data_IF_345855087677
#
_entry.id   IF_345855087677
#
_cell.length_a   1.000
_cell.length_b   1.000
_cell.length_c   1.000
_cell.angle_alpha   90.00
_cell.angle_beta   90.00
_cell.angle_gamma   90.00
#
_symmetry.space_group_name_H-M   'P 1'
#
loop_
_entity.id
_entity.type
_entity.pdbx_description
1 polymer ?
#
# COMPACT_ATOMS: atom_id res chain seq x y z
N UNK A 1 -0.21 7.49 36.89
CA UNK A 1 -0.38 7.32 35.43
C UNK A 1 -0.40 6.16 34.96
N UNK A 2 -1.24 5.40 34.24
CA UNK A 2 -0.70 3.97 33.44
C UNK A 2 -0.82 4.09 31.91
N UNK A 3 -0.11 3.38 31.63
CA UNK A 3 0.45 3.85 29.72
C UNK A 3 1.43 2.95 29.01
N UNK A 4 1.25 2.73 28.11
CA UNK A 4 1.79 1.77 27.02
C UNK A 4 3.11 2.11 26.40
N UNK A 5 4.26 1.34 25.23
CA UNK A 5 4.50 1.86 24.39
C UNK A 5 5.17 3.58 24.43
N UNK A 6 5.17 4.03 23.46
CA UNK A 6 6.18 5.57 23.37
C UNK A 6 5.67 6.21 24.32
N UNK A 7 3.92 6.58 24.25
CA UNK A 7 3.66 7.05 25.15
C UNK A 7 4.24 7.17 26.42
N UNK A 8 4.74 6.48 26.98
CA UNK A 8 5.89 6.42 28.10
C UNK A 8 6.75 7.62 28.25
N UNK A 9 7.29 7.71 27.16
CA UNK A 9 8.45 8.51 26.86
C UNK A 9 8.07 9.87 26.62
N UNK A 10 6.83 9.95 26.23
CA UNK A 10 6.37 11.51 26.25
C UNK A 10 5.58 11.82 27.49
N UNK A 11 5.10 11.05 28.73
CA UNK A 11 4.78 11.45 29.88
C UNK A 11 5.85 11.67 30.67
N UNK A 12 7.13 10.62 30.53
CA UNK A 12 8.38 11.04 31.45
C UNK A 12 8.29 12.57 31.03
N UNK A 13 8.21 12.71 29.80
CA UNK A 13 9.19 13.93 29.25
C UNK A 13 8.39 15.00 29.98
N UNK A 14 7.10 15.28 29.65
CA UNK A 14 6.00 16.44 30.33
C UNK A 14 6.42 16.54 31.48
N UNK A 15 5.90 15.11 32.17
CA UNK A 15 5.45 15.10 33.74
C UNK A 15 6.69 14.37 34.56
N UNK A 16 7.93 14.33 34.26
CA UNK A 16 8.93 13.27 35.24
C UNK A 16 8.84 12.82 36.40
N UNK A 17 8.22 13.53 37.27
CA UNK A 17 7.93 13.25 38.87
C UNK A 17 6.27 12.64 38.67
N UNK A 18 5.76 12.13 37.57
CA UNK A 18 4.69 11.13 37.97
C UNK A 18 5.30 9.66 38.77
N UNK A 19 4.15 9.32 39.53
CA UNK A 19 4.02 7.65 39.33
C UNK A 19 3.80 6.86 37.96
N UNK A 20 5.15 6.62 37.78
CA UNK A 20 4.46 5.52 36.13
C UNK A 20 4.26 4.21 35.86
N UNK A 21 3.10 3.37 35.82
CA UNK A 21 3.19 2.00 35.33
C UNK A 21 3.10 2.26 33.91
N UNK A 22 4.64 1.48 33.34
CA UNK A 22 4.33 1.14 31.97
C UNK A 22 4.27 -0.32 31.64
N UNK A 23 2.94 -0.47 31.32
CA UNK A 23 2.63 -1.74 30.80
C UNK A 23 3.13 -2.10 29.32
N UNK A 24 3.61 -3.83 29.52
CA UNK A 24 4.49 -4.46 28.12
C UNK A 24 3.44 -5.24 27.64
N UNK A 25 2.12 -4.74 28.12
CA UNK A 25 1.47 -5.20 27.20
C UNK A 25 -0.56 -4.63 26.85
N UNK A 26 -1.12 -4.89 26.42
CA UNK A 26 -2.80 -4.32 26.63
C UNK A 26 -3.56 -5.14 26.82
N UNK A 27 -2.56 -6.93 26.04
CA UNK A 27 -3.74 -7.40 26.75
C UNK A 27 -2.61 -8.91 26.83
N UNK A 28 -2.94 -9.55 27.45
CA UNK A 28 -3.81 -9.56 28.87
C UNK A 28 -3.26 -8.91 30.19
N UNK A 29 -4.48 -7.93 31.10
CA UNK A 29 -3.74 -7.23 31.45
C UNK A 29 -3.36 -7.97 33.31
N UNK A 30 -1.96 -6.97 34.00
CA UNK A 30 -1.46 -7.83 35.08
C UNK A 30 -2.58 -7.10 36.14
N UNK A 31 -3.65 -7.98 36.44
CA UNK A 31 -4.87 -7.14 37.27
C UNK A 31 -4.06 -6.99 38.74
N UNK A 32 -3.43 -7.72 39.19
CA UNK A 32 -2.59 -7.56 41.03
C UNK A 32 -2.04 -6.07 40.32
N UNK A 33 -0.93 -6.65 39.99
CA UNK A 33 0.02 -5.46 39.57
C UNK A 33 -0.81 -4.10 39.30
N UNK A 34 -1.64 -3.45 38.48
CA UNK A 34 -2.85 -2.83 38.52
C UNK A 34 -3.29 -2.42 39.72
N UNK A 35 -3.81 -3.20 40.24
CA UNK A 35 -4.56 -2.95 41.51
C UNK A 35 -3.61 -2.10 42.52
N UNK A 36 -2.96 -2.94 43.01
CA UNK A 36 -1.68 -2.59 43.96
C UNK A 36 -0.90 -1.18 43.18
N UNK A 37 -0.84 -0.96 42.11
CA UNK A 37 -0.47 0.56 41.66
C UNK A 37 -1.14 2.07 41.91
N UNK A 38 -2.70 1.35 41.64
CA UNK A 38 -4.11 2.40 41.91
C UNK A 38 -3.87 2.70 43.56
N UNK A 39 -3.49 1.33 44.22
CA UNK A 39 -4.00 1.90 45.88
C UNK A 39 -2.85 2.19 46.27
N UNK A 40 -1.63 2.60 45.22
CA UNK A 40 -0.75 3.99 46.05
C UNK A 40 -0.78 5.02 45.38
N UNK A 41 -1.87 5.54 45.21
CA UNK A 41 -2.18 6.66 44.60
C UNK A 41 -3.25 7.36 44.62
N UNK A 42 -3.74 9.20 44.88
CA UNK A 42 -4.91 9.28 45.04
C UNK A 42 -5.77 9.49 43.61
N UNK A 43 -5.27 9.68 42.07
CA UNK A 43 -5.80 9.90 41.23
C UNK A 43 -4.96 8.86 40.32
N UNK A 44 -5.45 8.30 39.10
CA UNK A 44 -5.50 7.78 38.15
C UNK A 44 -5.73 7.46 36.64
N UNK A 45 -4.54 8.31 36.30
CA UNK A 45 -4.80 8.87 34.82
C UNK A 45 -4.08 7.63 33.78
N UNK A 46 -5.11 6.99 33.06
CA UNK A 46 -4.98 6.02 31.50
C UNK A 46 -4.39 6.99 30.58
N UNK A 47 -2.72 7.34 30.24
CA UNK A 47 -2.62 7.96 28.97
C UNK A 47 -2.70 6.33 27.91
N UNK A 48 -3.22 6.36 26.64
CA UNK A 48 -2.76 5.47 25.91
C UNK A 48 -3.68 6.21 24.18
N UNK A 49 -3.01 5.78 23.23
CA UNK A 49 -3.08 6.27 22.08
C UNK A 49 -4.49 5.19 21.40
N UNK A 50 -5.20 6.22 20.81
CA UNK A 50 -6.40 5.95 19.88
C UNK A 50 -7.75 5.75 21.12
N UNK A 51 -8.10 4.18 20.69
CA UNK A 51 -9.41 3.94 21.53
C UNK A 51 -8.66 3.79 22.76
N UNK A 52 -9.74 4.11 23.91
CA UNK A 52 -9.73 3.56 25.44
C UNK A 52 -9.94 1.80 25.40
N UNK A 53 -8.85 1.13 25.55
CA UNK A 53 -8.45 -0.33 25.82
C UNK A 53 -8.26 -0.25 27.14
N UNK A 54 -7.21 0.07 27.55
CA UNK A 54 -6.89 -0.40 29.01
C UNK A 54 -7.75 0.42 29.64
N UNK A 55 -8.53 1.91 29.31
CA UNK A 55 -8.78 2.84 30.11
C UNK A 55 -10.56 2.38 30.50
N UNK A 56 -11.03 1.35 29.61
CA UNK A 56 -12.39 0.52 29.64
C UNK A 56 -11.95 -0.81 30.22
N UNK A 57 -11.02 -1.23 30.21
CA UNK A 57 -10.68 -2.45 31.05
C UNK A 57 -10.44 -2.57 32.30
N UNK A 58 -9.39 -1.43 32.97
CA UNK A 58 -10.00 -0.85 33.98
C UNK A 58 -10.78 -0.56 34.71
N UNK A 59 -11.72 0.03 34.15
CA UNK A 59 -13.48 1.13 35.03
C UNK A 59 -14.17 -0.29 34.74
N UNK A 60 -14.14 -1.54 33.98
CA UNK A 60 -14.84 -2.81 33.86
C UNK A 60 -14.06 -3.55 35.27
N UNK A 61 -13.02 -3.66 35.71
CA UNK A 61 -12.27 -4.22 36.60
C UNK A 61 -12.51 -3.16 38.11
N UNK A 62 -13.58 -2.04 38.11
CA UNK A 62 -13.90 -1.24 39.25
C UNK A 62 -13.04 -0.74 39.59
N UNK A 63 -11.82 0.08 38.83
CA UNK A 63 -10.83 1.19 39.41
C UNK A 63 -11.54 2.22 38.64
N UNK A 64 -11.76 3.11 39.60
CA UNK A 64 -11.59 5.17 39.89
C UNK A 64 -10.19 5.38 38.68
N UNK A 65 -10.62 5.34 36.84
CA UNK A 65 -9.72 5.57 36.19
C UNK A 65 -10.05 6.73 35.19
N UNK A 66 -9.43 7.70 34.70
CA UNK A 66 -9.90 8.73 33.56
C UNK A 66 -8.55 8.77 32.71
N UNK A 67 -8.69 9.14 31.26
CA UNK A 67 -8.07 9.29 30.52
C UNK A 67 -8.74 9.94 29.18
N UNK A 68 -9.48 9.46 28.32
CA UNK A 68 -10.22 9.63 26.96
C UNK A 68 -10.81 11.25 27.43
N UNK A 69 -11.59 11.49 28.93
CA UNK A 69 -11.58 13.26 29.10
C UNK A 69 -11.20 13.79 28.31
N UNK A 70 -10.10 13.40 28.51
CA UNK A 70 -8.51 14.66 28.47
C UNK A 70 -7.85 14.41 27.60
N UNK A 71 -7.66 13.56 26.63
CA UNK A 71 -7.06 13.09 25.34
C UNK A 71 -7.77 12.24 24.27
N UNK A 72 -7.44 12.85 23.25
CA UNK A 72 -7.47 12.91 21.75
C UNK A 72 -7.82 11.18 21.90
N UNK A 73 -8.96 10.38 21.18
CA UNK A 73 -8.90 9.12 20.60
C UNK A 73 -8.32 9.19 19.20
N UNK A 74 -8.08 10.34 18.42
CA UNK A 74 -7.44 10.12 17.21
C UNK A 74 -6.33 10.99 16.76
N UNK A 75 -5.55 10.84 15.92
CA UNK A 75 -4.31 11.49 15.33
C UNK A 75 -3.18 10.32 16.64
N UNK A 76 -1.56 10.79 16.40
CA UNK A 76 -0.90 10.65 17.27
C UNK A 76 -0.46 11.01 18.43
N UNK A 77 0.05 10.56 19.43
CA UNK A 77 0.48 11.35 20.52
C UNK A 77 1.52 11.72 20.49
N UNK A 78 1.90 13.17 20.79
CA UNK A 78 3.19 13.81 21.32
C UNK A 78 3.34 14.73 22.59
N UNK A 79 4.29 15.05 22.66
CA UNK A 79 4.75 15.46 24.28
C UNK A 79 3.68 17.12 24.33
N UNK A 80 3.20 17.53 23.62
CA UNK A 80 2.26 18.53 23.54
C UNK A 80 0.82 18.57 23.69
N UNK A 81 0.49 17.11 23.02
CA UNK A 81 -0.70 16.25 23.19
C UNK A 81 -1.12 15.61 24.56
N UNK A 82 -0.04 15.58 24.83
CA UNK A 82 0.21 15.10 26.66
C UNK A 82 -0.22 16.02 27.62
N UNK A 83 0.77 17.31 27.13
CA UNK A 83 1.09 18.41 28.27
C UNK A 83 -0.22 19.33 27.99
N UNK A 84 -1.32 19.06 26.67
CA UNK A 84 -2.42 19.85 26.85
C UNK A 84 -3.46 18.96 27.85
N UNK A 85 -3.54 18.09 27.44
CA UNK A 85 -4.79 16.67 27.94
C UNK A 85 -4.27 17.26 29.64
N UNK A 86 -2.95 16.91 30.15
CA UNK A 86 -2.86 16.81 31.60
C UNK A 86 -2.99 18.79 31.98
N UNK A 87 -2.97 19.36 31.42
CA UNK A 87 -3.43 21.00 31.56
C UNK A 87 -4.92 20.56 31.54
N UNK A 88 -5.89 20.20 31.13
CA UNK A 88 -6.87 19.82 30.98
C UNK A 88 -7.35 19.43 31.88
N UNK A 89 -6.83 18.23 32.37
CA UNK A 89 -7.54 17.69 33.83
C UNK A 89 -6.32 18.17 34.86
N UNK A 90 -6.10 19.68 35.12
CA UNK A 90 -5.51 20.47 35.98
C UNK A 90 -4.45 20.42 36.98
N UNK A 91 -3.68 19.13 36.24
CA UNK A 91 -2.41 18.65 36.85
C UNK A 91 -1.17 19.53 35.93
N UNK A 92 -1.26 20.37 35.10
CA UNK A 92 -0.06 21.74 34.54
C UNK A 92 -0.71 22.51 33.94
N UNK A 93 0.11 23.29 33.83
CA UNK A 93 -0.21 25.02 32.81
C UNK A 93 -0.28 24.95 32.13
N UNK A 94 -1.28 25.19 31.05
CA UNK A 94 -1.88 25.53 29.45
C UNK A 94 -0.18 25.69 28.97
N UNK A 95 0.14 25.30 27.65
CA UNK A 95 1.08 25.86 27.46
C UNK A 95 0.67 26.97 26.20
N UNK A 96 2.32 28.06 26.77
CA UNK A 96 1.59 29.26 26.27
C UNK A 96 1.50 28.37 24.48
N UNK A 97 0.74 29.22 23.50
CA UNK A 97 0.40 29.36 22.57
C UNK A 97 1.94 29.65 21.73
N UNK A 98 2.15 28.78 21.29
CA UNK A 98 3.36 28.53 20.02
C UNK A 98 2.75 29.57 18.56
N UNK A 99 3.27 30.67 18.08
CA UNK A 99 2.27 30.78 16.59
C UNK A 99 2.42 29.59 15.47
N UNK A 100 1.19 29.77 14.92
CA UNK A 100 1.19 28.37 14.07
C UNK A 100 1.87 28.38 12.86
N UNK A 101 2.76 27.65 12.84
CA UNK A 101 3.98 27.72 12.00
C UNK A 101 3.47 27.48 10.41
N UNK A 102 2.74 28.59 9.81
CA UNK A 102 2.53 28.48 8.24
C UNK A 102 3.61 27.78 7.66
N UNK A 103 3.59 27.06 6.79
CA UNK A 103 4.39 26.12 5.63
C UNK A 103 2.99 25.27 4.74
N UNK A 104 3.48 25.55 4.05
CA UNK A 104 3.27 25.10 3.06
C UNK A 104 3.87 23.16 2.68
N UNK A 105 3.29 22.20 2.38
CA UNK A 105 4.14 20.80 2.37
C UNK A 105 3.58 20.67 1.43
N UNK A 106 5.07 20.22 0.83
CA UNK A 106 5.60 19.94 -0.80
C UNK A 106 5.24 18.61 -0.60
N UNK A 107 4.11 18.92 -1.80
CA UNK A 107 2.99 17.60 -2.21
C UNK A 107 3.71 16.03 -2.57
N UNK A 108 3.63 15.24 -1.85
CA UNK A 108 4.61 13.87 -2.17
C UNK A 108 3.58 13.04 -2.45
N UNK A 109 2.91 12.66 -3.81
CA UNK A 109 1.80 11.79 -4.02
C UNK A 109 3.04 9.98 -3.99
N UNK A 110 1.82 9.26 -3.65
CA UNK A 110 2.52 7.65 -3.50
C UNK A 110 2.86 7.74 -4.97
N UNK A 111 4.14 6.63 -5.37
CA UNK A 111 4.76 6.73 -6.57
C UNK A 111 5.18 4.78 -5.79
N UNK A 112 4.85 4.11 -7.21
CA UNK A 112 5.29 2.94 -7.42
C UNK A 112 7.03 2.80 -7.77
N UNK A 113 7.70 1.97 -6.98
CA UNK A 113 9.29 2.16 -7.37
C UNK A 113 9.72 2.08 -9.06
N UNK A 114 10.42 2.44 -9.24
CA UNK A 114 10.91 2.25 -10.71
C UNK A 114 11.41 0.56 -11.62
N UNK A 115 10.15 0.59 -12.28
CA UNK A 115 10.09 -0.50 -13.18
C UNK A 115 9.21 -1.70 -12.31
N UNK A 116 8.22 -1.36 -11.18
CA UNK A 116 7.21 -1.73 -10.70
C UNK A 116 6.80 -2.59 -11.79
N UNK A 117 6.14 -4.16 -11.54
CA UNK A 117 5.41 -4.67 -12.41
C UNK A 117 3.92 -4.22 -12.61
N UNK A 118 3.45 -3.79 -11.61
CA UNK A 118 1.95 -3.17 -11.46
C UNK A 118 2.21 -2.05 -12.06
N UNK A 119 2.98 -1.50 -12.80
CA UNK A 119 2.70 0.04 -13.05
C UNK A 119 2.21 0.01 -14.36
N UNK A 120 2.47 -1.14 -15.20
CA UNK A 120 1.61 -1.52 -16.64
C UNK A 120 0.40 -1.74 -16.15
N UNK A 121 -0.03 -2.28 -15.07
CA UNK A 121 -0.96 -3.36 -15.10
C UNK A 121 -2.15 -2.00 -14.86
N UNK A 122 -2.26 -0.98 -13.89
CA UNK A 122 -2.68 0.35 -13.56
C UNK A 122 -2.98 0.63 -14.68
N UNK A 123 -2.13 1.18 -15.44
CA UNK A 123 -2.22 1.93 -16.70
C UNK A 123 -2.81 1.80 -17.66
N UNK A 124 -2.86 0.15 -17.79
CA UNK A 124 -3.81 -0.39 -18.99
C UNK A 124 -5.35 -0.55 -17.80
N UNK A 125 -5.72 -0.73 -17.01
CA UNK A 125 -6.91 -0.77 -16.23
C UNK A 125 -7.63 0.62 -16.62
N UNK A 126 -6.39 1.66 -16.53
CA UNK A 126 -6.95 3.11 -16.52
C UNK A 126 -7.24 3.28 -18.37
N UNK A 127 -6.42 2.99 -19.05
CA UNK A 127 -7.01 3.19 -20.42
C UNK A 127 -7.77 2.45 -20.65
N UNK A 128 -8.04 1.32 -20.09
CA UNK A 128 -9.64 0.85 -20.80
C UNK A 128 -10.79 1.14 -19.63
N UNK A 129 -10.95 2.29 -19.17
CA UNK A 129 -11.69 2.76 -18.45
C UNK A 129 -12.48 1.58 -17.04
N UNK A 130 -11.94 1.06 -16.90
CA UNK A 130 -12.54 0.10 -15.87
C UNK A 130 -12.96 0.57 -14.49
N UNK A 131 -13.95 -0.09 -13.71
CA UNK A 131 -14.47 0.24 -12.07
C UNK A 131 -13.39 -0.73 -11.73
N UNK A 132 -12.30 -0.14 -11.11
CA UNK A 132 -11.29 -0.79 -9.85
C UNK A 132 -11.87 -0.74 -8.43
N UNK A 133 -12.07 -1.88 -8.14
CA UNK A 133 -12.10 -2.21 -6.55
C UNK A 133 -10.45 -2.61 -6.25
N UNK A 134 -9.98 -1.73 -5.42
CA UNK A 134 -8.32 -1.85 -5.03
C UNK A 134 -8.60 -2.56 -3.66
N UNK A 135 -7.36 -3.18 -4.08
CA UNK A 135 -7.16 -3.82 -2.17
C UNK A 135 -5.83 -3.27 -1.64
N UNK A 136 -5.35 -3.74 -0.31
CA UNK A 136 -4.20 -3.42 0.59
C UNK A 136 -2.54 -3.77 -0.48
N UNK A 137 -1.99 -2.84 -0.26
CA UNK A 137 -0.92 -3.75 -1.39
C UNK A 137 -0.05 -2.25 -1.61
N UNK A 138 1.12 -2.70 -2.30
CA UNK A 138 1.82 -2.21 -3.01
C UNK A 138 1.22 -0.96 -4.43
N UNK A 139 0.27 -1.81 -4.48
CA UNK A 139 -0.50 -1.28 -6.00
C UNK A 139 -1.63 -0.14 -5.51
N UNK A 140 -1.85 -0.24 -4.03
CA UNK A 140 -2.60 0.94 -4.02
C UNK A 140 -1.78 1.96 -3.81
N UNK A 141 -0.79 2.14 -4.16
CA UNK A 141 -0.12 3.31 -4.62
C UNK A 141 -0.57 4.21 -6.23
N UNK A 142 -1.35 3.42 -6.73
CA UNK A 142 -2.01 3.65 -8.19
C UNK A 142 -3.24 4.37 -8.04
N UNK A 143 -3.97 5.01 -6.89
CA UNK A 143 -4.62 5.79 -6.28
C UNK A 143 -4.65 6.86 -6.69
N UNK A 144 -3.53 7.74 -7.20
CA UNK A 144 -3.47 9.28 -7.51
C UNK A 144 -2.61 8.95 -8.84
N UNK A 145 -2.74 9.97 -9.54
CA UNK A 145 -2.11 10.73 -10.82
C UNK A 145 -0.84 10.23 -10.65
N UNK A 146 0.27 9.65 -11.62
CA UNK A 146 -0.64 9.76 -13.26
C UNK A 146 -1.40 8.39 -13.84
N UNK A 147 -1.25 7.37 -12.69
CA UNK A 147 -2.38 6.09 -12.52
C UNK A 147 -3.90 6.08 -12.36
N UNK A 148 -3.99 6.64 -11.20
CA UNK A 148 -4.98 6.88 -10.89
C UNK A 148 -6.46 6.29 -11.18
N UNK A 149 -6.39 4.82 -10.79
CA UNK A 149 -6.57 3.53 -11.57
C UNK A 149 -7.49 2.90 -10.48
N UNK A 150 -7.59 3.13 -9.12
CA UNK A 150 -8.15 2.70 -7.93
C UNK A 150 -9.34 3.85 -7.62
N UNK A 151 -10.51 3.00 -7.60
CA UNK A 151 -11.83 3.99 -7.38
C UNK A 151 -12.26 3.62 -5.35
N UNK A 152 -11.78 2.43 -5.42
CA UNK A 152 -12.23 1.95 -4.18
C UNK A 152 -11.17 0.87 -3.59
N UNK A 153 -10.74 0.98 -2.21
CA UNK A 153 -9.78 0.33 -1.34
C UNK A 153 -10.16 0.19 0.01
N UNK A 154 -10.92 -0.95 0.43
CA UNK A 154 -11.59 -0.53 2.40
C UNK A 154 -10.52 -1.30 3.43
N UNK A 155 -10.04 -2.79 2.94
CA UNK A 155 -9.22 -3.04 3.54
C UNK A 155 -8.34 -4.87 2.99
N UNK A 156 -7.69 -5.37 3.67
CA UNK A 156 -6.59 -6.30 2.77
C UNK A 156 -7.71 -7.68 2.62
N UNK A 157 -7.98 -8.02 1.45
CA UNK A 157 -8.94 -9.42 0.73
C UNK A 157 -10.28 -8.82 0.03
N UNK A 158 -10.53 -7.29 0.59
CA UNK A 158 -11.86 -7.14 0.49
C UNK A 158 -12.12 -7.01 -0.96
N UNK A 159 -10.64 -6.36 -2.38
CA UNK A 159 -11.26 -6.11 -3.28
C UNK A 159 -12.45 -7.10 -3.94
N UNK A 160 -12.22 -8.37 -3.78
CA UNK A 160 -12.97 -9.26 -4.66
C UNK A 160 -14.45 -9.15 -4.37
N UNK A 161 -14.72 -9.16 -2.86
CA UNK A 161 -16.04 -9.22 -1.93
C UNK A 161 -16.77 -7.98 -2.42
N UNK A 162 -15.76 -6.15 -2.79
CA UNK A 162 -16.41 -5.40 -2.75
C UNK A 162 -17.09 -5.15 -4.60
N UNK A 163 -16.42 -5.87 -5.31
CA UNK A 163 -16.63 -6.05 -6.93
C UNK A 163 -17.59 -6.69 -7.08
N UNK A 164 -17.85 -7.83 -6.63
CA UNK A 164 -19.25 -8.88 -6.45
C UNK A 164 -20.17 -7.95 -5.54
N UNK A 165 -19.95 -7.24 -4.63
CA UNK A 165 -21.05 -6.56 -4.21
C UNK A 165 -21.77 -4.74 -4.93
N UNK A 166 -20.36 -4.59 -6.09
CA UNK A 166 -20.86 -3.40 -7.37
C UNK A 166 -21.17 -4.37 -8.58
N UNK A 167 -20.81 -5.65 -8.98
CA UNK A 167 -22.14 -6.04 -10.19
C UNK A 167 -23.34 -6.24 -9.67
N UNK A 168 -23.48 -6.85 -8.18
CA UNK A 168 -25.07 -6.92 -7.82
C UNK A 168 -25.57 -5.69 -7.36
N UNK A 169 -25.13 -4.76 -7.47
CA UNK A 169 -25.86 -3.51 -7.15
C UNK A 169 -26.34 -2.96 -8.91
N UNK A 170 -25.84 -3.78 -9.92
CA UNK A 170 -26.05 -3.17 -11.30
C UNK A 170 -26.21 -1.91 -11.85
N UNK A 171 -25.29 -1.26 -11.23
CA UNK A 171 -25.61 0.15 -11.61
C UNK A 171 -24.19 0.56 -12.43
N UNK A 172 -23.50 -0.43 -12.05
CA UNK A 172 -21.77 0.56 -13.03
C UNK A 172 -22.45 0.04 -14.30
N UNK A 173 -21.72 0.80 -15.30
CA UNK A 173 -21.82 0.73 -16.74
C UNK A 173 -20.36 0.38 -17.13
N UNK A 174 -19.50 0.64 -16.23
CA UNK A 174 -17.96 -0.11 -16.85
C UNK A 174 -17.74 -1.70 -16.91
N UNK A 175 -16.97 -1.99 -17.13
CA UNK A 175 -16.27 -3.38 -16.40
C UNK A 175 -15.48 -3.22 -15.27
N UNK A 176 -16.37 -4.11 -14.32
CA UNK A 176 -15.76 -4.23 -12.83
C UNK A 176 -14.71 -4.92 -12.56
N UNK A 177 -13.59 -4.57 -12.44
CA UNK A 177 -12.36 -5.21 -11.73
C UNK A 177 -12.29 -5.20 -10.69
N UNK A 178 -11.67 -6.35 -10.09
CA UNK A 178 -10.96 -6.11 -8.40
C UNK A 178 -8.92 -6.69 -8.74
N UNK A 179 -8.66 -5.61 -8.12
CA UNK A 179 -7.22 -5.80 -8.43
C UNK A 179 -6.81 -6.29 -6.63
N UNK A 180 -6.15 -7.37 -6.73
CA UNK A 180 -5.44 -7.94 -5.59
C UNK A 180 -4.13 -8.87 -5.51
N UNK A 181 -2.88 -8.36 -4.32
CA UNK A 181 -1.70 -9.18 -4.66
C UNK A 181 -1.89 -10.57 -4.01
N UNK A 182 -0.92 -11.48 -4.43
CA UNK A 182 -0.75 -12.40 -4.18
C UNK A 182 -0.83 -12.94 -2.55
N UNK A 183 -0.22 -12.69 -2.20
CA UNK A 183 0.02 -12.55 -0.36
C UNK A 183 -1.44 -12.37 0.44
N UNK A 184 -2.18 -11.09 -0.49
CA UNK A 184 -3.40 -10.96 0.08
C UNK A 184 -4.62 -12.09 -0.21
N UNK A 185 -4.13 -12.61 -1.97
CA UNK A 185 -5.24 -13.99 -2.20
C UNK A 185 -5.11 -14.80 -1.18
N UNK A 186 -4.17 -15.14 -1.32
CA UNK A 186 -3.79 -16.13 0.17
C UNK A 186 -4.34 -16.16 1.45
N UNK A 187 -4.38 -14.74 1.65
CA UNK A 187 -4.89 -14.95 3.00
C UNK A 187 -6.93 -14.57 3.20
N UNK A 188 -7.16 -13.82 2.54
CA UNK A 188 -8.30 -13.61 2.23
C UNK A 188 -8.96 -13.30 0.74
N UNK A 189 -8.60 -13.99 -0.35
CA UNK A 189 -9.33 -13.60 -1.05
C UNK A 189 -9.26 -15.17 -1.66
N UNK A 190 -9.07 -15.83 -1.59
CA UNK A 190 -9.59 -17.15 -1.77
C UNK A 190 -11.35 -17.63 -1.13
N UNK A 191 -12.41 -17.46 -0.42
CA UNK A 191 -13.48 -16.88 -0.20
C UNK A 191 -14.05 -16.42 -0.85
N UNK A 192 -14.08 -15.22 -0.76
CA UNK A 192 -14.45 -14.18 -2.09
C UNK A 192 -14.85 -15.06 -3.32
N UNK A 193 -13.44 -15.13 -3.97
CA UNK A 193 -13.41 -15.63 -5.28
C UNK A 193 -14.60 -16.75 -5.28
N UNK A 194 -14.11 -18.25 -4.56
CA UNK A 194 -15.69 -18.96 -4.52
C UNK A 194 -17.39 -18.61 -4.34
N UNK A 195 -17.11 -17.36 -3.59
CA UNK A 195 -18.26 -16.86 -3.46
C UNK A 195 -18.62 -16.17 -4.88
N UNK A 196 -18.25 -15.66 -5.55
CA UNK A 196 -18.40 -14.74 -6.84
C UNK A 196 -18.65 -15.94 -8.18
N UNK A 197 -18.23 -17.06 -8.15
CA UNK A 197 -18.01 -18.11 -9.13
C UNK A 197 -19.21 -18.77 -8.57
N UNK A 198 -19.71 -19.11 -7.52
CA UNK A 198 -21.13 -19.65 -7.05
C UNK A 198 -22.13 -18.92 -7.33
N UNK A 199 -21.94 -17.20 -7.07
CA UNK A 199 -23.22 -16.96 -7.52
C UNK A 199 -23.18 -15.96 -8.99
N UNK A 200 -21.95 -16.63 -9.96
CA UNK A 200 -22.24 -16.11 -10.93
C UNK A 200 -21.99 -14.66 -11.08
N UNK A 201 -21.00 -13.71 -10.49
CA UNK A 201 -20.92 -12.92 -10.28
C UNK A 201 -20.21 -12.08 -11.89
N UNK A 202 -20.33 -11.19 -12.68
CA UNK A 202 -19.91 -10.67 -13.71
C UNK A 202 -18.94 -9.15 -13.29
N UNK A 203 -17.90 -10.13 -13.60
CA UNK A 203 -16.28 -9.56 -13.02
C UNK A 203 -14.94 -10.14 -12.97
N UNK A 204 -14.13 -9.02 -13.28
CA UNK A 204 -12.51 -9.85 -13.55
C UNK A 204 -11.84 -9.55 -12.09
N UNK A 205 -11.25 -10.37 -12.16
CA UNK A 205 -9.95 -10.49 -11.40
C UNK A 205 -8.85 -10.43 -11.90
N UNK A 206 -8.10 -9.34 -11.32
CA UNK A 206 -6.17 -9.19 -11.78
C UNK A 206 -5.73 -9.27 -10.40
N UNK A 207 -5.50 -10.89 -10.22
CA UNK A 207 -4.49 -11.22 -9.32
C UNK A 207 -2.51 -10.71 -9.84
N UNK A 208 -2.23 -9.97 -8.77
CA UNK A 208 -0.80 -9.26 -9.01
C UNK A 208 0.09 -10.16 -8.62
N UNK A 209 0.51 -11.15 -9.11
CA UNK A 209 1.76 -12.65 -8.24
C UNK A 209 3.19 -11.40 -8.53
N UNK A 210 3.63 -10.98 -7.66
CA UNK A 210 5.22 -10.35 -7.53
C UNK A 210 6.14 -11.51 -6.39
N UNK A 211 4.93 -12.19 -6.16
CA UNK A 211 6.58 -13.34 -5.58
C UNK A 211 6.54 -12.91 -4.05
N UNK A 212 6.08 -11.78 -3.35
CA UNK A 212 6.71 -11.46 -2.17
C UNK A 212 5.38 -10.63 -1.36
N UNK A 213 5.10 -10.20 -0.32
CA UNK A 213 4.83 -9.39 0.52
C UNK A 213 5.56 -8.31 0.66
N UNK A 214 5.13 -7.70 -0.54
CA UNK A 214 6.18 -6.14 -0.61
C UNK A 214 6.12 -4.78 0.15
N UNK A 215 5.10 -4.62 0.29
CA UNK A 215 4.75 -3.12 1.11
C UNK A 215 4.84 -3.35 2.91
N UNK A 216 4.97 -4.58 3.22
CA UNK A 216 4.83 -4.83 4.44
C UNK A 216 6.49 -4.94 5.07
N UNK A 217 7.04 -4.81 4.13
CA UNK A 217 8.68 -5.26 4.09
C UNK A 217 9.88 -6.71 3.46
N UNK A 218 9.07 -7.26 2.70
CA UNK A 218 9.06 -8.58 2.26
C UNK A 218 9.22 -9.61 2.46
N UNK A 219 8.13 -10.03 3.29
CA UNK A 219 7.51 -11.10 3.64
C UNK A 219 7.38 -12.41 3.13
N UNK A 220 7.58 -13.63 3.25
CA UNK A 220 7.52 -15.05 2.40
C UNK A 220 6.08 -14.94 2.64
N UNK A 221 5.50 -15.84 1.99
CA UNK A 221 4.07 -16.17 2.32
C UNK A 221 4.03 -17.96 1.58
N UNK A 222 2.76 -18.41 1.62
CA UNK A 222 2.71 -19.88 0.90
C UNK A 222 3.45 -19.69 -0.99
N UNK A 223 2.81 -18.12 -1.54
CA UNK A 223 2.89 -18.00 -2.63
C UNK A 223 4.52 -17.87 -3.28
N UNK A 224 5.24 -18.11 -2.10
CA UNK A 224 6.72 -17.95 -2.08
C UNK A 224 7.40 -19.19 -2.77
N UNK A 225 7.18 -20.44 -1.86
CA UNK A 225 7.62 -21.40 -1.30
C UNK A 225 8.68 -21.32 -0.98
N UNK A 226 9.31 -20.58 0.40
CA UNK A 226 9.81 -20.63 1.09
C UNK A 226 8.79 -20.46 2.85
N UNK A 227 9.73 -21.64 3.60
CA UNK A 227 9.33 -21.62 5.27
C UNK A 227 9.65 -20.19 5.70
N UNK A 228 9.39 -20.13 6.83
CA UNK A 228 9.52 -18.99 7.57
C UNK A 228 11.14 -19.12 8.22
N UNK A 229 11.46 -20.75 8.07
CA UNK A 229 13.42 -20.50 7.99
C UNK A 229 13.88 -21.19 7.08
N UNK A 230 13.54 -19.94 5.97
CA UNK A 230 14.03 -19.96 4.91
C UNK A 230 14.42 -21.16 4.02
N UNK A 231 13.81 -22.26 4.23
CA UNK A 231 14.14 -23.42 3.94
C UNK A 231 12.72 -23.60 2.38
N UNK A 232 13.28 -23.63 1.46
CA UNK A 232 12.39 -24.16 0.14
C UNK A 232 11.32 -25.15 0.26
N UNK A 233 10.20 -24.67 -0.14
CA UNK A 233 9.16 -25.88 0.35
C UNK A 233 8.16 -25.68 -0.99
N UNK A 234 6.83 -25.64 -1.01
CA UNK A 234 5.89 -26.22 -2.23
C UNK A 234 5.37 -24.33 -2.01
N UNK A 235 5.14 -24.08 -3.40
CA UNK A 235 4.55 -22.95 -3.90
C UNK A 235 3.66 -23.00 -4.24
N UNK A 236 2.66 -22.16 -3.85
CA UNK A 236 0.99 -22.00 -4.90
C UNK A 236 0.90 -21.78 -6.18
N UNK A 237 0.78 -23.50 -7.23
CA UNK A 237 0.38 -22.32 -8.35
C UNK A 237 -1.07 -21.71 -8.36
N UNK A 238 -1.11 -20.18 -8.83
CA UNK A 238 -2.31 -19.37 -8.53
C UNK A 238 -3.30 -20.47 -9.45
N UNK A 239 -2.69 -20.32 -10.81
CA UNK A 239 -3.77 -20.48 -11.86
C UNK A 239 -4.23 -22.24 -11.70
N UNK A 240 -3.66 -23.06 -11.14
CA UNK A 240 -4.19 -23.95 -10.83
C UNK A 240 -4.85 -24.01 -9.51
N UNK A 241 -4.87 -23.45 -8.67
CA UNK A 241 -5.48 -23.12 -7.80
C UNK A 241 -6.88 -21.93 -7.95
N UNK A 242 -6.83 -21.44 -8.90
CA UNK A 242 -8.12 -20.53 -9.76
C UNK A 242 -8.66 -21.52 -10.74
N UNK A 243 -8.55 -21.82 -11.31
CA UNK A 243 -9.48 -22.86 -11.75
C UNK A 243 -9.89 -24.12 -10.77
N UNK A 244 -9.21 -24.66 -9.88
CA UNK A 244 -10.15 -25.58 -8.54
C UNK A 244 -11.03 -24.51 -8.20
N UNK A 245 -11.49 -23.82 -8.05
CA UNK A 245 -12.62 -22.95 -7.67
C UNK A 245 -13.43 -22.44 -8.63
N UNK A 246 -13.25 -23.26 -10.10
CA UNK A 246 -14.37 -23.31 -11.19
C UNK A 246 -14.46 -22.30 -12.17
N UNK A 247 -13.17 -21.60 -11.74
CA UNK A 247 -13.31 -20.00 -13.20
C UNK A 247 -12.74 -20.83 -14.13
N UNK A 248 -13.28 -20.42 -15.23
CA UNK A 248 -13.07 -21.10 -16.47
C UNK A 248 -12.32 -20.39 -17.61
N UNK A 249 -12.21 -19.01 -17.08
CA UNK A 249 -11.55 -18.18 -17.77
C UNK A 249 -10.22 -17.64 -16.96
N UNK A 250 -9.05 -18.36 -17.55
CA UNK A 250 -8.01 -17.82 -16.38
C UNK A 250 -7.20 -17.81 -17.76
N UNK A 251 -6.17 -16.74 -17.48
CA UNK A 251 -4.87 -16.09 -18.23
C UNK A 251 -3.64 -16.00 -17.62
N UNK A 252 -2.74 -16.22 -18.15
CA UNK A 252 -1.79 -15.53 -17.24
C UNK A 252 -1.01 -14.81 -17.84
N UNK A 253 -0.25 -14.07 -17.68
CA UNK A 253 0.63 -12.69 -18.38
C UNK A 253 1.81 -12.26 -17.49
N UNK A 254 3.31 -12.15 -18.36
CA UNK A 254 3.90 -11.40 -17.91
C UNK A 254 3.82 -9.67 -17.84
N UNK A 255 3.68 -8.86 -16.31
CA UNK A 255 3.19 -7.87 -16.63
C UNK A 255 4.29 -6.74 -17.46
N UNK A 256 5.38 -6.97 -17.75
CA UNK A 256 6.11 -6.57 -18.65
C UNK A 256 5.81 -6.79 -20.08
N UNK A 257 5.17 -7.32 -20.61
CA UNK A 257 4.53 -7.68 -21.89
C UNK A 257 3.19 -6.55 -21.76
N UNK A 258 3.20 -5.38 -22.08
CA UNK A 258 2.30 -4.74 -22.16
C UNK A 258 1.21 -4.77 -23.18
N UNK A 259 1.49 -5.35 -23.96
CA UNK A 259 0.30 -5.39 -25.57
C UNK A 259 -0.35 -6.91 -25.34
N UNK A 260 0.18 -7.72 -24.69
CA UNK A 260 -0.51 -9.19 -24.24
C UNK A 260 -1.25 -9.00 -22.98
N UNK A 261 -0.92 -8.26 -22.09
CA UNK A 261 -1.85 -8.22 -20.87
C UNK A 261 -2.93 -7.01 -20.99
N UNK A 262 -2.85 -5.77 -22.17
CA UNK A 262 -3.86 -5.00 -22.83
C UNK A 262 -5.08 -6.10 -23.17
N UNK A 263 -4.49 -7.14 -24.32
CA UNK A 263 -5.74 -8.18 -24.91
C UNK A 263 -5.91 -8.80 -24.18
N UNK A 264 -5.26 -9.62 -22.83
CA UNK A 264 -6.19 -10.73 -21.97
C UNK A 264 -7.05 -9.77 -20.64
N UNK A 265 -6.64 -8.63 -20.35
CA UNK A 265 -7.68 -7.70 -19.64
C UNK A 265 -9.11 -7.08 -21.09
N UNK A 266 -8.65 -6.88 -21.90
CA UNK A 266 -10.04 -6.97 -22.69
C UNK A 266 -10.71 -8.15 -22.93
N UNK A 267 -9.78 -9.22 -22.92
CA UNK A 267 -10.86 -10.84 -23.31
C UNK A 267 -11.58 -11.04 -22.01
N UNK A 268 -10.99 -10.60 -20.68
CA UNK A 268 -11.39 -11.01 -19.71
C UNK A 268 -13.04 -10.60 -19.42
N UNK A 269 -12.68 -8.87 -19.53
CA UNK A 269 -13.41 -7.96 -19.37
C UNK A 269 -14.70 -8.01 -20.34
N UNK A 270 -14.58 -8.51 -21.46
CA UNK A 270 -15.61 -9.14 -22.36
C UNK A 270 -16.61 -10.63 -22.17
N UNK A 271 -15.99 -11.28 -20.97
CA UNK A 271 -15.90 -12.35 -20.49
C UNK A 271 -17.41 -12.66 -19.57
N UNK A 272 -18.42 -12.87 -19.69
CA UNK A 272 -19.61 -13.38 -18.60
C UNK A 272 -19.46 -13.77 -17.54
N UNK A 273 -19.16 -13.66 -16.68
CA UNK A 273 -19.21 -14.53 -15.60
C UNK A 273 -17.49 -14.10 -14.90
N UNK A 274 -17.45 -14.49 -13.76
CA UNK A 274 -16.09 -15.03 -13.34
C UNK A 274 -14.79 -15.08 -14.19
N UNK A 275 -13.85 -13.66 -14.60
CA UNK A 275 -12.54 -14.14 -14.96
C UNK A 275 -11.55 -13.52 -14.52
N UNK A 276 -10.75 -14.46 -14.36
CA UNK A 276 -9.15 -14.13 -14.07
C UNK A 276 -7.83 -13.92 -14.53
N UNK A 277 -7.09 -12.81 -14.66
CA UNK A 277 -6.08 -12.36 -15.85
C UNK A 277 -4.97 -12.56 -14.43
N UNK A 278 -3.75 -12.95 -14.16
CA UNK A 278 -2.79 -13.27 -13.24
C UNK A 278 -1.62 -12.32 -14.04
N UNK A 279 -1.09 -11.60 -13.38
CA UNK A 279 0.51 -10.52 -13.88
C UNK A 279 1.19 -11.68 -13.07
N UNK A 280 2.43 -11.86 -13.96
CA UNK A 280 3.60 -12.55 -13.15
C UNK A 280 4.66 -11.87 -13.47
N UNK A 281 5.14 -11.55 -12.28
CA UNK A 281 6.96 -11.05 -12.36
C UNK A 281 7.19 -10.88 -10.96
N UNK A 282 8.49 -11.02 -10.40
CA UNK A 282 8.84 -10.42 -9.65
C UNK A 282 8.62 -9.37 -9.19
N UNK A 283 9.10 -8.81 -7.47
CA UNK A 283 8.98 -7.46 -7.15
C UNK A 283 10.29 -7.03 -7.46
N UNK A 284 11.16 -5.99 -8.31
CA UNK A 284 11.66 -5.46 -8.59
C UNK A 284 12.63 -4.94 -7.66
N UNK A 285 12.51 -5.04 -6.16
CA UNK A 285 13.44 -5.13 -5.18
C UNK A 285 13.40 -6.24 -4.22
N UNK A 286 13.10 -7.42 -4.90
CA UNK A 286 13.16 -8.85 -3.90
C UNK A 286 13.46 -9.59 -4.43
N UNK A 287 14.33 -10.85 -4.26
CA UNK A 287 15.09 -10.63 -2.83
C UNK A 287 16.39 -9.80 -2.98
N UNK A 288 16.62 -9.70 -4.18
CA UNK A 288 17.83 -8.58 -4.45
C UNK A 288 17.46 -7.79 -5.86
N UNK A 289 17.67 -6.40 -5.55
CA UNK A 289 17.55 -5.31 -6.24
C UNK A 289 17.25 -5.42 -8.10
N UNK A 290 16.20 -6.03 -8.77
CA UNK A 290 16.84 -6.62 -10.24
C UNK A 290 16.94 -5.43 -11.02
N UNK A 291 18.56 -5.18 -11.80
CA UNK A 291 18.99 -3.96 -12.11
C UNK A 291 19.38 -4.46 -13.38
N UNK A 292 18.73 -4.13 -14.67
CA UNK A 292 19.48 -4.18 -16.11
C UNK A 292 20.01 -3.15 -16.32
N UNK A 293 20.47 -2.68 -17.84
CA UNK A 293 21.00 -2.01 -18.21
C UNK A 293 20.23 -0.49 -18.19
N UNK A 294 19.87 0.61 -17.72
CA UNK A 294 19.68 1.62 -17.70
C UNK A 294 19.22 1.77 -19.27
N UNK A 295 17.70 2.68 -19.28
CA UNK A 295 17.44 3.02 -20.62
C UNK A 295 17.83 4.65 -20.62
N UNK A 296 18.15 4.89 -22.00
CA UNK A 296 17.86 6.66 -22.68
C UNK A 296 17.21 6.77 -22.92
N UNK A 297 16.90 8.37 -23.03
CA UNK A 297 15.70 8.59 -24.31
C UNK A 297 17.17 9.53 -25.35
N UNK A 298 17.01 9.38 -26.30
CA UNK A 298 17.60 9.89 -27.71
C UNK A 298 16.70 11.33 -27.82
N UNK A 299 17.28 12.56 -27.63
CA UNK A 299 16.68 13.62 -27.39
C UNK A 299 16.33 14.13 -28.97
N UNK A 300 17.26 13.89 -29.91
CA UNK A 300 17.01 13.96 -31.60
C UNK A 300 15.77 13.47 -32.05
N UNK A 301 15.61 12.77 -32.27
CA UNK A 301 14.09 11.86 -31.91
C UNK A 301 12.69 12.07 -31.46
N UNK A 302 13.22 12.86 -30.24
CA UNK A 302 12.09 12.65 -29.14
C UNK A 302 11.20 13.69 -29.61
N UNK A 303 9.39 13.41 -29.52
CA UNK A 303 9.13 14.59 -30.00
C UNK A 303 8.15 15.25 -28.96
N UNK A 304 8.55 15.10 -27.87
CA UNK A 304 8.38 16.00 -26.56
C UNK A 304 6.36 15.61 -26.29
N UNK A 305 5.91 14.33 -26.69
CA UNK A 305 4.67 13.50 -26.31
C UNK A 305 4.05 13.66 -25.00
N UNK A 306 5.52 13.14 -24.07
CA UNK A 306 5.32 13.12 -23.16
C UNK A 306 4.32 11.78 -22.68
N UNK A 307 4.11 11.17 -23.59
CA UNK A 307 3.18 9.39 -23.10
C UNK A 307 3.74 8.56 -21.94
N UNK A 308 5.43 8.91 -22.05
CA UNK A 308 5.73 7.73 -21.14
C UNK A 308 5.56 8.57 -19.49
N UNK A 309 5.45 9.82 -19.78
CA UNK A 309 5.41 9.97 -17.83
C UNK A 309 3.91 10.05 -17.18
N UNK A 310 2.94 9.11 -17.91
CA UNK A 310 1.86 8.38 -17.27
C UNK A 310 2.20 7.62 -16.77
N UNK A 311 3.23 6.75 -16.98
CA UNK A 311 3.64 5.81 -15.61
C UNK A 311 4.27 6.24 -14.74
N UNK A 312 4.46 6.92 -14.21
CA UNK A 312 4.89 8.34 -13.34
C UNK A 312 6.19 7.42 -12.36
N UNK A 313 6.52 6.64 -13.60
CA UNK A 313 7.97 5.63 -12.98
C UNK A 313 9.05 7.04 -12.61
N UNK A 314 9.63 7.03 -11.49
CA UNK A 314 10.48 7.90 -11.05
C UNK A 314 11.77 8.35 -11.51
N UNK A 315 12.20 7.05 -12.18
CA UNK A 315 13.73 7.31 -13.39
C UNK A 315 13.16 8.25 -14.32
N UNK A 316 11.53 8.76 -14.88
CA UNK A 316 11.29 10.02 -15.62
C UNK A 316 11.43 10.91 -15.29
N UNK A 317 12.09 12.18 -15.76
CA UNK A 317 12.68 13.42 -15.39
C UNK A 317 12.46 14.17 -16.69
N UNK A 318 11.81 15.41 -16.30
CA UNK A 318 11.66 16.62 -17.07
C UNK A 318 13.86 16.63 -17.85
N UNK A 319 13.44 16.82 -18.99
CA UNK A 319 14.64 17.61 -19.87
C UNK A 319 14.79 18.99 -19.52
N UNK A 320 15.74 19.93 -19.68
CA UNK A 320 15.91 21.46 -20.27
C UNK A 320 15.64 21.63 -21.28
N UNK A 321 15.37 20.61 -22.68
CA UNK A 321 15.20 20.34 -23.93
C UNK A 321 13.99 20.44 -23.83
N UNK A 322 13.64 21.11 -25.26
CA UNK A 322 11.84 21.44 -25.78
C UNK A 322 11.71 20.79 -27.03
N UNK A 323 10.65 20.55 -27.46
CA UNK A 323 9.99 20.48 -28.33
C UNK A 323 8.40 21.10 -28.85
N UNK A 324 8.12 21.64 -29.77
CA UNK A 324 6.86 22.43 -29.87
C UNK A 324 6.14 23.25 -28.37
N UNK A 325 6.98 23.52 -27.72
CA UNK A 325 6.65 23.91 -26.54
C UNK A 325 5.93 23.00 -25.30
N UNK A 326 6.85 22.07 -25.67
CA UNK A 326 6.83 20.79 -24.76
C UNK A 326 8.10 20.63 -23.97
N UNK A 327 8.42 20.20 -22.66
CA UNK A 327 9.74 19.69 -22.09
C UNK A 327 9.95 17.79 -22.50
N UNK A 328 11.08 17.73 -23.53
CA UNK A 328 11.69 16.38 -23.04
C UNK A 328 11.79 15.89 -22.08
N UNK A 329 12.14 14.47 -22.70
CA UNK A 329 12.17 14.02 -21.08
C UNK A 329 13.33 13.51 -21.01
N UNK A 330 13.99 12.85 -19.86
CA UNK A 330 14.89 12.08 -19.62
C UNK A 330 15.28 11.69 -18.54
N UNK A 331 15.93 10.14 -18.66
CA UNK A 331 16.16 9.38 -17.68
C UNK A 331 16.74 8.89 -17.10
N UNK A 332 16.67 9.11 -15.84
CA UNK A 332 17.50 8.76 -14.81
C UNK A 332 18.10 7.97 -14.84
N UNK A 333 19.51 7.09 -15.19
CA UNK A 333 20.64 6.14 -15.03
C UNK A 333 20.73 5.61 -13.57
N UNK A 334 20.62 6.41 -12.65
CA UNK A 334 20.76 5.90 -10.92
C UNK A 334 19.55 4.65 -10.84
N UNK A 335 18.23 5.49 -10.96
CA UNK A 335 16.71 5.13 -10.26
C UNK A 335 16.59 4.10 -11.68
N UNK A 336 16.52 4.03 -12.86
CA UNK A 336 16.42 3.05 -13.86
C UNK A 336 16.98 2.12 -13.61
N UNK A 337 16.02 0.94 -13.85
CA UNK A 337 16.43 -0.74 -13.83
C UNK A 337 16.05 -1.34 -15.47
N UNK A 338 16.02 -0.50 -16.44
CA UNK A 338 16.46 -1.35 -17.61
C UNK A 338 14.73 -2.21 -17.77
N UNK A 339 13.69 -1.85 -17.35
CA UNK A 339 12.49 -2.72 -17.65
C UNK A 339 11.66 -2.52 -18.63
N UNK A 340 12.43 -1.73 -19.80
CA UNK A 340 11.41 -1.36 -20.75
C UNK A 340 10.30 -1.13 -21.32
N UNK A 341 9.59 -1.24 -20.31
CA UNK A 341 7.91 -0.64 -20.54
C UNK A 341 7.85 0.95 -20.97
N UNK A 342 9.03 1.59 -20.84
CA UNK A 342 8.72 3.35 -21.02
C UNK A 342 9.05 3.01 -22.92
N UNK A 343 9.55 1.83 -23.29
CA UNK A 343 10.13 1.91 -24.78
C UNK A 343 9.01 1.66 -25.36
N UNK A 344 8.27 0.01 -24.79
CA UNK A 344 6.75 -0.29 -25.01
C UNK A 344 5.95 0.97 -25.76
N UNK A 345 5.84 2.17 -24.65
CA UNK A 345 5.10 3.27 -24.89
C UNK A 345 5.50 4.33 -26.10
N UNK A 346 6.60 4.55 -26.58
CA UNK A 346 7.34 5.20 -26.91
C UNK A 346 7.08 4.95 -28.85
N UNK A 347 5.95 6.16 -29.04
CA UNK A 347 5.48 5.85 -30.81
C UNK A 347 6.67 6.07 -32.02
N UNK A 348 7.46 7.49 -30.73
CA UNK A 348 8.77 7.87 -31.91
C UNK A 348 9.71 6.81 -31.49
N UNK A 349 10.11 5.70 -30.95
CA UNK A 349 10.80 5.09 -30.76
C UNK A 349 12.61 5.58 -29.80
N UNK A 350 11.90 6.67 -29.60
CA UNK A 350 12.96 7.38 -28.64
C UNK A 350 13.91 7.00 -27.47
N UNK A 351 12.90 6.02 -27.32
CA UNK A 351 13.71 5.41 -25.74
C UNK A 351 14.61 3.93 -26.29
N UNK A 352 15.75 3.78 -26.18
CA UNK A 352 16.45 2.97 -26.32
C UNK A 352 17.64 2.31 -25.00
N UNK A 353 18.07 1.26 -24.83
CA UNK A 353 18.94 0.78 -24.08
C UNK A 353 20.47 1.64 -24.09
N UNK A 354 20.65 2.01 -22.59
CA UNK A 354 21.77 3.06 -22.90
C UNK A 354 23.17 2.12 -23.10
N UNK A 355 23.81 2.44 -23.88
CA UNK A 355 25.13 1.66 -24.62
C UNK A 355 25.79 1.38 -23.62
N UNK A 356 26.78 0.52 -23.51
CA UNK A 356 27.72 -0.09 -22.10
C UNK A 356 28.52 0.75 -22.85
N UNK A 357 28.75 1.40 -22.16
CA UNK A 357 30.03 2.34 -21.92
C UNK A 357 29.60 3.55 -21.65
N UNK A 358 30.44 4.10 -20.25
CA UNK A 358 31.70 3.70 -19.35
C UNK A 358 31.45 3.46 -17.77
N UNK A 359 31.70 2.83 -16.95
CA UNK A 359 31.95 2.92 -15.49
C UNK A 359 32.67 4.43 -15.30
N UNK A 360 31.84 4.92 -14.62
CA UNK A 360 32.87 5.82 -13.72
C UNK A 360 34.10 5.34 -12.88
N UNK A 361 34.96 5.46 -13.52
CA UNK A 361 36.38 4.99 -13.04
C UNK A 361 36.20 5.71 -11.37
N UNK A 362 36.35 4.70 -10.48
CA UNK A 362 36.34 4.88 -8.81
C UNK A 362 37.77 5.99 -8.91
#
# INVERSE_FOLDING_TARGET
IITMGITYTYVKEVMPGASVLKLGASYPLPENLIRDFCAGVDRVLVIEELEPVIENALKVMGLAVEGKEWFPREGEFSPEVIRDGLAKAGLMKPRRGSAAFEFQPMVRPPVLCSGCPHTSCYMSLRAMDARVAGDIGCYTLAVVEPLKSIDTCVSMGSSIANAVGMAKAGTETKPIVATIGDSTFLHSGIPPLIDAVYNKADITVFLLDNHITAMTGGQDHPGTGKTLRGEDTARVDFERLVRSLGVEWVRTVDSYDMAAMQQHLREAMEFRGVSVVISNRPCVLDPVKIKGPAMRVDAETCTACQSCMNLGCPALVWSAEWFEGRHKVRIDPNLCIGCSICAQLCNSHSILPADKTTGVTA
#
